data_IF_587556701190
#
_entry.id   IF_587556701190
#
_cell.length_a   1.000
_cell.length_b   1.000
_cell.length_c   1.000
_cell.angle_alpha   90.00
_cell.angle_beta   90.00
_cell.angle_gamma   90.00
#
_symmetry.space_group_name_H-M   'P 1'
#
loop_
_entity.id
_entity.type
_entity.pdbx_description
1 polymer ?
#
# COMPACT_ATOMS: atom_id res chain seq x y z
N UNK A 1 -6.07 9.60 -14.91
CA UNK A 1 -6.27 8.52 -16.30
C UNK A 1 -8.01 8.27 -15.10
N UNK A 2 -8.86 8.14 -16.16
CA UNK A 2 -10.07 7.58 -15.48
C UNK A 2 -9.98 6.67 -14.86
N UNK A 3 -10.89 6.01 -13.88
CA UNK A 3 -11.19 5.58 -12.67
C UNK A 3 -10.80 4.17 -12.86
N UNK A 4 -12.13 4.12 -14.14
CA UNK A 4 -12.32 2.80 -14.37
C UNK A 4 -11.26 2.21 -15.29
N UNK A 5 -10.56 2.80 -16.06
CA UNK A 5 -9.17 2.24 -17.00
C UNK A 5 -8.32 2.07 -15.44
N UNK A 6 -8.18 2.62 -14.86
CA UNK A 6 -7.41 2.52 -13.58
C UNK A 6 -7.78 1.16 -12.77
N UNK A 7 -8.85 0.99 -12.70
CA UNK A 7 -9.29 -0.42 -11.65
C UNK A 7 -9.04 -1.21 -12.91
N UNK A 8 -9.62 -1.93 -14.33
CA UNK A 8 -8.92 -2.73 -14.89
C UNK A 8 -7.66 -2.59 -14.74
N UNK A 9 -6.62 -1.88 -14.92
CA UNK A 9 -5.38 -2.39 -15.35
C UNK A 9 -4.99 -2.95 -13.62
N UNK A 10 -5.28 -2.11 -12.58
CA UNK A 10 -4.86 -2.69 -10.93
C UNK A 10 -5.73 -4.22 -10.92
N UNK A 11 -6.45 -4.62 -12.00
CA UNK A 11 -7.27 -6.20 -11.52
C UNK A 11 -6.12 -7.12 -12.37
N UNK A 12 -5.50 -6.76 -13.22
CA UNK A 12 -4.61 -7.32 -14.15
C UNK A 12 -3.65 -7.32 -12.64
N UNK A 13 -2.94 -6.51 -12.89
CA UNK A 13 -1.81 -6.52 -12.18
C UNK A 13 -2.29 -7.33 -10.38
N UNK A 14 -2.79 -7.19 -10.21
CA UNK A 14 -3.44 -8.03 -8.70
C UNK A 14 -3.27 -9.35 -9.30
N UNK A 15 -4.23 -9.63 -10.35
CA UNK A 15 -4.18 -11.14 -10.64
C UNK A 15 -2.86 -12.02 -11.25
N UNK A 16 -1.85 -10.71 -11.56
CA UNK A 16 -0.15 -11.32 -11.81
C UNK A 16 0.27 -11.68 -10.90
N UNK A 17 -0.05 -11.15 -9.50
CA UNK A 17 1.02 -10.87 -8.74
C UNK A 17 0.03 -11.88 -7.54
N UNK A 18 -1.07 -12.11 -7.13
CA UNK A 18 -2.06 -12.46 -6.08
C UNK A 18 -1.02 -13.96 -5.60
N UNK A 19 -0.95 -14.60 -6.52
CA UNK A 19 0.19 -16.06 -6.28
C UNK A 19 1.30 -16.34 -5.74
N UNK A 20 2.13 -15.07 -5.44
CA UNK A 20 3.44 -14.59 -4.70
C UNK A 20 2.92 -13.68 -3.24
N UNK A 21 1.49 -13.21 -3.21
CA UNK A 21 0.93 -12.82 -1.76
C UNK A 21 0.78 -13.47 -1.29
N UNK A 22 0.79 -13.89 0.51
CA UNK A 22 -0.40 -13.96 1.07
C UNK A 22 -1.26 -13.09 0.82
N UNK A 23 -1.65 -11.95 0.84
CA UNK A 23 -2.71 -11.07 0.94
C UNK A 23 -2.05 -9.48 -0.19
N UNK A 24 -3.44 -8.96 -0.84
CA UNK A 24 -2.91 -8.05 -1.78
C UNK A 24 -4.14 -7.35 -2.04
N UNK A 25 -4.29 -6.06 -1.98
CA UNK A 25 -5.16 -4.91 -2.16
C UNK A 25 -5.12 -3.89 -2.72
N UNK A 26 -5.95 -3.19 -3.93
CA UNK A 26 -5.36 -2.19 -4.34
C UNK A 26 -5.83 -1.06 -3.33
N UNK A 27 -5.18 -0.14 -3.05
CA UNK A 27 -5.11 0.83 -2.34
C UNK A 27 -5.20 2.62 -2.86
N UNK A 28 -4.80 3.50 -2.10
CA UNK A 28 -4.37 5.19 -2.62
C UNK A 28 -6.02 5.56 -3.67
N UNK A 29 -5.58 6.35 -4.75
CA UNK A 29 -6.74 6.91 -5.11
C UNK A 29 -8.13 6.52 -6.02
N UNK A 30 -7.54 4.72 -6.48
CA UNK A 30 -8.59 3.96 -7.18
C UNK A 30 -9.31 3.24 -5.80
N UNK A 31 -8.96 3.17 -4.46
CA UNK A 31 -9.73 2.59 -3.28
C UNK A 31 -10.37 3.88 -2.87
N UNK A 32 -10.32 4.79 -2.74
CA UNK A 32 -11.24 6.17 -2.64
C UNK A 32 -12.35 6.38 -3.89
N UNK A 33 -11.99 5.72 -4.97
CA UNK A 33 -12.93 6.08 -5.93
C UNK A 33 -12.50 7.77 -6.80
N UNK A 34 -11.68 7.77 -6.94
CA UNK A 34 -10.94 9.66 -7.72
C UNK A 34 -11.62 9.22 -8.96
N UNK A 35 -12.10 10.08 -9.16
CA UNK A 35 -12.46 9.91 -11.07
C UNK A 35 -11.26 9.88 -11.63
N UNK A 36 -10.53 10.81 -10.98
CA UNK A 36 -9.14 10.97 -12.06
C UNK A 36 -7.62 10.16 -11.14
N UNK A 37 -7.16 9.32 -11.92
CA UNK A 37 -6.12 8.46 -11.15
C UNK A 37 -5.04 8.50 -11.44
N UNK A 38 -3.57 9.02 -10.62
CA UNK A 38 -2.37 9.26 -10.79
C UNK A 38 -1.47 8.15 -11.17
N UNK A 39 -1.72 6.79 -10.22
CA UNK A 39 -1.08 6.09 -10.02
C UNK A 39 -1.53 4.83 -9.29
N UNK A 40 -1.39 3.66 -9.19
CA UNK A 40 -1.26 2.51 -8.63
C UNK A 40 -0.75 2.03 -7.57
N UNK A 41 -1.72 2.18 -6.81
CA UNK A 41 -0.92 1.94 -5.01
C UNK A 41 -1.41 0.21 -4.85
N UNK A 42 -0.57 -0.30 -4.65
CA UNK A 42 -0.46 -2.07 -3.63
C UNK A 42 0.17 -2.10 -3.01
N UNK A 43 -1.00 -2.62 -1.86
CA UNK A 43 -0.42 -2.98 -0.46
C UNK A 43 -0.77 -4.69 -0.52
N UNK A 44 0.58 -5.19 -0.33
CA UNK A 44 0.35 -6.78 -0.54
C UNK A 44 1.67 -6.81 0.61
N UNK A 45 0.92 -8.90 1.37
CA UNK A 45 1.64 -9.36 2.15
C UNK A 45 2.57 -10.51 1.27
N UNK A 46 4.04 -10.41 0.91
CA UNK A 46 4.44 -11.36 0.14
C UNK A 46 4.92 -12.92 0.90
N UNK A 47 4.14 -13.91 0.22
CA UNK A 47 4.60 -15.21 0.26
C UNK A 47 6.24 -15.64 0.19
N UNK A 48 5.98 -15.07 -1.38
CA UNK A 48 7.34 -15.47 -1.95
C UNK A 48 8.07 -14.47 -2.45
N UNK A 49 8.66 -13.84 -1.44
CA UNK A 49 9.56 -12.19 -2.14
C UNK A 49 10.56 -12.19 -3.06
N UNK A 50 11.10 -13.36 -3.40
CA UNK A 50 12.06 -13.66 -4.84
C UNK A 50 11.51 -13.71 -5.93
N UNK A 51 10.24 -14.78 -5.93
CA UNK A 51 9.58 -15.04 -7.30
C UNK A 51 8.93 -13.21 -7.70
N UNK A 52 7.70 -12.79 -6.20
CA UNK A 52 7.31 -11.49 -7.03
C UNK A 52 8.29 -10.92 -7.30
N UNK A 53 9.72 -10.36 -6.65
CA UNK A 53 10.57 -9.13 -7.55
C UNK A 53 10.85 -9.41 -8.91
N UNK A 54 10.85 -10.63 -9.40
CA UNK A 54 11.46 -11.12 -10.37
C UNK A 54 9.74 -11.06 -11.83
N UNK A 55 9.11 -11.43 -10.69
CA UNK A 55 7.82 -10.88 -11.37
C UNK A 55 7.34 -9.29 -11.55
N UNK A 56 7.64 -8.68 -10.47
CA UNK A 56 7.91 -7.22 -10.76
C UNK A 56 8.33 -6.45 -11.91
N UNK A 57 10.37 -7.32 -12.16
CA UNK A 57 10.78 -6.81 -12.88
C UNK A 57 9.95 -6.96 -14.52
N UNK A 58 9.67 -7.88 -14.53
CA UNK A 58 8.21 -8.31 -16.10
C UNK A 58 7.46 -7.25 -16.03
N UNK A 59 6.61 -6.70 -15.27
CA UNK A 59 5.66 -5.38 -15.35
C UNK A 59 6.03 -4.38 -15.74
N UNK A 60 7.16 -3.71 -15.93
CA UNK A 60 7.94 -2.19 -16.34
C UNK A 60 9.32 -2.44 -15.68
N UNK A 61 9.52 -0.94 -16.28
CA UNK A 61 11.02 -0.36 -15.68
C UNK A 61 11.07 -0.26 -14.32
N UNK A 62 11.85 -1.07 -13.33
CA UNK A 62 11.64 -1.03 -11.73
C UNK A 62 12.43 0.21 -11.88
N UNK A 63 11.75 1.15 -10.94
CA UNK A 63 12.45 2.52 -10.70
C UNK A 63 13.00 2.48 -9.37
N UNK A 64 12.72 1.84 -8.04
CA UNK A 64 13.45 1.55 -7.21
C UNK A 64 12.29 -0.05 -6.58
N UNK A 65 13.55 -0.86 -5.79
CA UNK A 65 13.23 -1.52 -5.11
C UNK A 65 13.84 -1.77 -3.35
N UNK A 66 13.38 -1.75 -2.43
CA UNK A 66 13.68 -1.79 -1.20
C UNK A 66 12.92 -2.69 -0.54
N UNK A 67 13.14 -2.85 1.00
CA UNK A 67 12.34 -4.00 2.04
C UNK A 67 11.18 -3.53 2.09
N UNK A 68 10.71 -2.23 2.09
CA UNK A 68 9.57 -1.65 2.34
C UNK A 68 8.85 -1.24 0.97
N UNK A 69 9.04 -0.85 -0.24
CA UNK A 69 8.40 -0.37 -1.06
C UNK A 69 9.01 -0.86 -2.45
N UNK A 70 8.59 -1.21 -3.44
CA UNK A 70 9.03 -1.05 -4.38
C UNK A 70 8.28 -0.09 -5.28
N UNK A 71 9.09 0.18 -6.48
CA UNK A 71 7.98 1.49 -7.60
C UNK A 71 8.90 0.61 -8.80
N UNK A 72 7.18 0.31 -9.98
CA UNK A 72 7.29 0.33 -11.27
C UNK A 72 7.50 1.09 -11.76
N UNK A 73 7.48 1.04 -13.37
CA UNK A 73 7.25 1.88 -14.41
C UNK A 73 5.97 1.20 -15.64
N UNK A 74 4.89 1.11 -15.57
CA UNK A 74 4.69 0.07 -16.46
C UNK A 74 3.78 1.07 -17.33
N UNK A 75 4.30 1.15 -18.58
CA UNK A 75 3.74 1.97 -19.44
C UNK A 75 3.47 3.83 -19.77
N UNK A 76 4.39 4.02 -18.95
CA UNK A 76 4.32 5.62 -18.25
C UNK A 76 3.21 5.53 -16.97
N UNK A 77 2.50 4.44 -16.60
CA UNK A 77 1.68 4.11 -15.50
C UNK A 77 2.65 4.27 -14.14
N UNK A 78 2.54 4.91 -13.21
CA UNK A 78 3.29 4.91 -11.93
C UNK A 78 2.81 3.31 -11.02
N UNK A 79 3.12 2.38 -10.54
CA UNK A 79 2.83 1.09 -10.06
C UNK A 79 3.52 1.50 -8.58
N UNK A 80 3.19 1.95 -7.35
CA UNK A 80 3.78 1.94 -6.21
C UNK A 80 2.84 0.47 -5.70
N UNK A 81 4.83 -0.20 -5.34
CA UNK A 81 4.18 -1.79 -4.26
C UNK A 81 4.54 -1.26 -2.97
N UNK A 82 3.63 -1.48 -1.75
CA UNK A 82 3.71 -1.27 -0.58
C UNK A 82 3.90 -2.88 0.57
N UNK A 83 5.03 -2.78 0.73
CA UNK A 83 5.15 -4.57 1.49
C UNK A 83 4.70 -3.89 2.94
N UNK A 84 3.76 -4.99 3.14
CA UNK A 84 3.45 -5.13 4.54
C UNK A 84 3.80 -6.69 5.53
N UNK A 85 3.68 -7.10 6.55
CA UNK A 85 3.75 -8.51 7.53
C UNK A 85 1.95 -8.58 7.71
N UNK A 86 1.78 -9.44 8.39
CA UNK A 86 0.40 -9.91 8.80
C UNK A 86 0.20 -8.73 9.66
N UNK A 87 0.76 -8.37 10.68
CA UNK A 87 0.87 -7.57 11.65
C UNK A 87 0.44 -6.17 11.19
N UNK A 88 1.42 -5.82 10.24
CA UNK A 88 1.70 -4.42 9.69
C UNK A 88 0.26 -4.20 8.49
N UNK A 89 -0.11 -4.91 7.96
CA UNK A 89 -1.15 -5.17 7.06
C UNK A 89 -2.15 -3.90 7.31
N UNK A 90 -2.94 -3.98 8.13
CA UNK A 90 -4.41 -3.25 8.38
C UNK A 90 -3.68 -1.77 8.67
N UNK A 91 -2.80 -1.54 9.33
CA UNK A 91 -2.78 -0.34 9.49
C UNK A 91 -1.47 0.55 7.98
N UNK A 92 -0.72 -0.47 7.16
CA UNK A 92 -0.30 -0.28 5.89
C UNK A 92 -1.23 -0.25 4.97
N UNK A 93 -2.66 -0.40 4.77
CA UNK A 93 -3.31 -0.27 4.17
C UNK A 93 -3.98 0.82 4.41
N UNK A 94 -4.52 0.90 5.99
CA UNK A 94 -5.57 2.59 5.67
C UNK A 94 -5.15 3.45 5.66
N UNK A 95 -3.46 3.70 6.24
CA UNK A 95 -2.31 4.90 5.30
C UNK A 95 -1.93 5.01 4.26
N UNK A 96 -1.84 3.95 3.61
CA UNK A 96 -2.03 4.18 2.06
C UNK A 96 -3.04 3.81 1.05
N UNK A 97 -4.25 3.54 1.69
CA UNK A 97 -6.08 4.50 1.34
C UNK A 97 -6.17 5.90 1.21
N UNK A 98 -5.01 6.62 2.42
CA UNK A 98 -5.48 7.99 2.69
C UNK A 98 -6.24 8.30 2.77
N UNK A 99 -6.90 9.63 2.54
CA UNK A 99 -5.88 10.67 1.77
C UNK A 99 -4.78 11.37 2.67
N UNK A 100 -4.29 12.24 2.07
CA UNK A 100 -2.83 13.10 2.85
C UNK A 100 -4.10 13.49 4.06
N UNK A 101 -5.11 14.40 3.62
CA UNK A 101 -5.73 14.68 4.84
C UNK A 101 -6.51 13.83 6.23
N UNK A 102 -6.87 13.01 5.82
CA UNK A 102 -7.06 12.09 6.60
C UNK A 102 -6.02 11.53 7.23
N UNK A 103 -5.01 10.79 7.03
CA UNK A 103 -3.93 10.55 7.82
C UNK A 103 -3.20 11.34 8.70
N UNK A 104 -3.17 13.12 8.00
CA UNK A 104 -3.15 14.10 9.23
C UNK A 104 -4.08 14.18 10.14
N UNK A 105 -5.02 14.19 10.12
CA UNK A 105 -6.40 13.91 11.23
C UNK A 105 -6.34 12.77 11.98
N UNK A 106 -6.37 11.46 11.40
CA UNK A 106 -6.17 10.77 12.37
C UNK A 106 -4.57 10.53 13.45
N UNK A 107 -3.80 10.91 12.67
CA UNK A 107 -2.26 11.34 13.67
C UNK A 107 -2.38 11.95 14.29
N UNK A 108 -3.00 13.30 14.07
CA UNK A 108 -3.34 14.02 15.05
C UNK A 108 -4.36 13.80 16.22
N UNK A 109 -5.26 13.00 16.02
CA UNK A 109 -6.12 12.61 16.70
C UNK A 109 -5.55 11.12 18.21
N UNK A 110 -4.59 10.66 17.68
CA UNK A 110 -3.73 9.84 18.13
C UNK A 110 -2.91 10.64 18.85
N UNK A 111 -2.36 11.92 18.55
CA UNK A 111 -1.67 12.34 19.49
C UNK A 111 -2.20 12.88 20.18
N UNK A 112 -3.28 13.87 19.98
CA UNK A 112 -4.02 14.44 20.91
C UNK A 112 -4.43 13.26 22.24
N UNK A 113 -4.50 11.72 22.19
CA UNK A 113 -4.45 11.31 23.21
C UNK A 113 -3.41 10.69 23.67
N UNK A 114 -3.00 10.87 23.63
CA UNK A 114 -0.97 10.33 24.25
C UNK A 114 -0.67 9.57 22.99
N UNK A 115 -0.76 9.23 21.95
CA UNK A 115 -0.67 8.06 21.43
C UNK A 115 0.12 8.70 20.02
N UNK A 116 0.49 7.86 19.12
CA UNK A 116 1.77 8.13 18.00
C UNK A 116 0.43 6.72 16.97
N UNK A 117 -0.14 7.09 15.82
CA UNK A 117 0.07 6.71 14.65
C UNK A 117 1.31 6.28 13.59
N UNK A 118 1.71 5.13 13.41
CA UNK A 118 3.08 4.97 13.27
C UNK A 118 2.77 4.98 11.09
N UNK A 119 2.90 6.16 10.28
CA UNK A 119 2.98 6.55 8.93
C UNK A 119 3.73 4.93 8.11
N UNK A 120 4.29 4.55 8.82
CA UNK A 120 5.17 3.15 8.71
C UNK A 120 4.16 1.55 7.78
N UNK A 121 3.00 1.75 8.96
CA UNK A 121 2.33 0.76 9.08
C UNK A 121 2.36 -0.11 10.49
N UNK A 122 3.22 0.10 11.30
CA UNK A 122 4.07 -0.89 12.75
C UNK A 122 2.68 -0.65 13.51
N UNK A 123 1.77 0.37 13.48
CA UNK A 123 0.61 0.44 14.31
C UNK A 123 -0.04 1.66 15.11
N UNK A 124 -0.64 1.36 16.04
CA UNK A 124 -1.09 3.10 17.18
C UNK A 124 -0.51 2.81 17.78
N UNK A 125 0.41 3.70 19.01
CA UNK A 125 1.29 2.82 20.19
C UNK A 125 0.91 4.47 20.77
N UNK A 126 0.92 3.58 22.42
CA UNK A 126 1.28 4.46 23.50
C UNK A 126 2.33 4.60 24.49
N UNK A 127 2.77 5.56 25.25
CA UNK A 127 3.71 5.84 26.05
C UNK A 127 3.98 4.07 26.91
N UNK A 128 2.77 3.31 27.11
CA UNK A 128 3.02 2.60 28.00
C UNK A 128 3.16 1.18 26.88
N UNK A 129 3.91 1.20 26.02
CA UNK A 129 3.86 0.22 24.92
C UNK A 129 2.72 -0.53 24.99
N UNK A 130 1.28 -0.52 25.07
CA UNK A 130 0.19 -1.11 24.58
C UNK A 130 -0.06 -1.29 23.69
N UNK A 131 0.01 -2.31 22.50
CA UNK A 131 -0.82 -2.50 21.16
C UNK A 131 -2.42 -2.70 21.55
N UNK A 132 -3.13 -1.88 20.92
CA UNK A 132 -4.20 -2.34 20.63
C UNK A 132 -4.41 -3.21 19.37
N UNK A 133 -4.64 -4.32 19.49
CA UNK A 133 -4.31 -5.02 18.39
C UNK A 133 -5.87 -4.82 17.76
N UNK A 134 -6.63 -4.54 16.73
CA UNK A 134 -7.75 -4.65 15.96
C UNK A 134 -7.40 -5.69 15.30
#
# INVERSE_FOLDING_TARGET
>A
MELERAQKIAEGVVGGLEQYCQQIKVAGSIRRKKPQVNDIDLVLVPRDRDALDRRLMQLGKLKMSGMKIARVEMDSIPLDIYFATPETWATLLLIRTGSVQNNIRLATLAKKRGWRLAASGDGLFNERGGEDCW
#
